data_IF_219629940972
#
_entry.id   IF_219629940972
#
_cell.length_a   1.000
_cell.length_b   1.000
_cell.length_c   1.000
_cell.angle_alpha   90.00
_cell.angle_beta   90.00
_cell.angle_gamma   90.00
#
_symmetry.space_group_name_H-M   'P 1'
#
loop_
_entity.id
_entity.type
_entity.pdbx_description
1 polymer ?
#
# COMPACT_ATOMS: atom_id res chain seq x y z
N UNK A 1 42.95 82.17 14.23
CA UNK A 1 41.86 81.56 14.42
C UNK A 1 41.13 80.94 15.24
N UNK A 2 40.25 81.06 15.83
CA UNK A 2 39.00 81.15 15.77
C UNK A 2 38.33 79.41 15.39
N UNK A 3 38.05 78.82 16.76
CA UNK A 3 37.02 77.20 16.81
C UNK A 3 36.32 77.67 15.78
N UNK A 4 35.43 76.05 15.68
CA UNK A 4 34.59 75.60 17.22
C UNK A 4 34.77 74.05 17.19
N UNK A 5 34.30 73.64 18.33
CA UNK A 5 33.99 72.28 19.02
C UNK A 5 32.81 71.97 18.33
N UNK A 6 32.88 70.93 18.17
CA UNK A 6 31.29 70.17 16.92
C UNK A 6 31.04 68.98 18.33
N UNK A 7 29.37 69.13 18.79
CA UNK A 7 29.20 68.22 19.76
C UNK A 7 29.28 66.92 19.32
N UNK A 8 29.39 65.94 20.33
CA UNK A 8 28.95 64.16 19.85
C UNK A 8 27.83 63.75 19.99
N UNK A 9 26.75 63.63 18.57
CA UNK A 9 25.59 63.05 19.24
C UNK A 9 25.87 61.67 19.31
N UNK A 10 24.76 61.59 20.21
CA UNK A 10 24.05 60.37 21.22
C UNK A 10 23.95 59.21 20.12
N UNK A 11 23.85 58.37 19.70
CA UNK A 11 23.20 58.01 18.93
C UNK A 11 21.62 56.99 19.65
N UNK A 12 20.71 57.63 18.58
CA UNK A 12 18.97 57.21 19.48
C UNK A 12 19.10 55.75 18.76
N UNK A 13 19.38 54.61 20.21
CA UNK A 13 18.65 53.17 20.53
C UNK A 13 17.27 52.92 19.64
N UNK A 14 17.38 53.26 18.95
CA UNK A 14 15.70 52.46 18.15
C UNK A 14 15.49 51.31 18.71
N UNK A 15 14.79 50.87 19.34
CA UNK A 15 14.58 49.79 20.13
C UNK A 15 14.00 48.87 19.02
N UNK A 16 14.00 48.23 18.07
CA UNK A 16 13.57 47.06 17.18
C UNK A 16 12.36 46.49 18.67
N UNK A 17 11.17 46.43 18.36
CA UNK A 17 10.45 45.69 19.36
C UNK A 17 10.09 44.34 18.35
N UNK A 18 11.19 43.15 18.32
CA UNK A 18 10.92 42.44 18.79
C UNK A 18 9.66 41.35 18.70
N UNK A 19 8.63 41.95 18.50
CA UNK A 19 7.37 40.82 18.72
C UNK A 19 7.66 39.91 18.58
N UNK A 20 8.09 38.73 19.51
CA UNK A 20 8.09 37.22 19.13
C UNK A 20 7.56 36.69 17.79
N UNK A 21 7.21 36.59 16.63
CA UNK A 21 6.63 36.14 15.44
C UNK A 21 6.42 34.62 16.00
N UNK A 22 4.68 34.60 16.15
CA UNK A 22 4.32 33.48 16.73
C UNK A 22 4.46 32.50 15.26
N UNK A 23 4.90 31.20 15.79
CA UNK A 23 5.64 30.39 14.51
C UNK A 23 4.65 30.08 14.18
N UNK A 24 4.32 29.91 12.67
CA UNK A 24 2.78 28.99 12.32
C UNK A 24 2.52 28.09 12.70
N UNK A 25 1.27 27.91 12.98
CA UNK A 25 0.74 26.18 13.58
C UNK A 25 1.36 25.54 12.60
N UNK A 26 2.54 24.02 13.30
CA UNK A 26 2.91 23.04 12.56
C UNK A 26 1.56 21.99 12.35
N UNK A 27 1.69 21.32 11.44
CA UNK A 27 0.69 20.15 11.31
C UNK A 27 0.45 19.60 12.64
N UNK A 28 1.67 19.23 13.55
CA UNK A 28 0.89 18.60 15.11
C UNK A 28 0.74 19.91 16.17
N UNK A 29 0.47 20.90 15.48
CA UNK A 29 -0.55 21.76 16.87
C UNK A 29 -2.09 21.48 16.94
N UNK A 30 -2.42 21.04 17.95
CA UNK A 30 -3.82 20.53 17.96
C UNK A 30 -4.79 21.90 17.78
N UNK A 31 -6.05 21.56 16.56
CA UNK A 31 -6.73 22.66 16.24
C UNK A 31 -7.73 22.99 17.35
N UNK A 32 -8.10 24.16 17.83
CA UNK A 32 -8.61 25.17 18.29
C UNK A 32 -10.41 24.29 18.16
N UNK A 33 -10.79 24.08 16.99
CA UNK A 33 -12.17 23.69 16.65
C UNK A 33 -12.69 22.49 16.65
N UNK A 34 -11.82 21.54 17.84
CA UNK A 34 -11.60 19.82 18.18
C UNK A 34 -13.63 19.40 18.70
N UNK A 35 -14.31 18.54 17.82
CA UNK A 35 -15.48 18.34 18.54
C UNK A 35 -15.68 17.14 19.24
N UNK A 36 -15.75 16.66 20.73
CA UNK A 36 -16.06 15.53 21.21
C UNK A 36 -16.52 14.42 20.37
N UNK A 37 -16.02 13.10 20.13
CA UNK A 37 -16.75 12.03 19.06
C UNK A 37 -16.72 12.51 17.95
N UNK A 38 -16.20 13.61 17.22
CA UNK A 38 -15.85 13.34 15.69
C UNK A 38 -14.49 13.27 15.18
N UNK A 39 -14.72 12.24 14.80
CA UNK A 39 -12.94 12.19 14.01
C UNK A 39 -12.51 13.53 13.28
N UNK A 40 -11.22 14.17 13.77
CA UNK A 40 -10.93 15.45 12.82
C UNK A 40 -9.81 15.24 11.66
N UNK A 41 -9.76 15.27 10.81
CA UNK A 41 -8.56 14.87 9.69
C UNK A 41 -8.29 16.18 9.28
N UNK A 42 -6.99 16.45 8.93
CA UNK A 42 -6.40 17.66 8.78
C UNK A 42 -5.52 17.47 7.61
N UNK A 43 -5.40 18.11 6.42
CA UNK A 43 -4.25 17.98 5.42
C UNK A 43 -3.18 18.97 5.45
N UNK A 44 -2.36 19.19 5.44
CA UNK A 44 -1.62 20.21 5.17
C UNK A 44 -0.59 19.98 3.89
N UNK A 45 -0.34 20.94 3.14
CA UNK A 45 0.21 21.20 2.23
C UNK A 45 2.14 21.05 2.78
N UNK A 46 2.98 20.42 2.08
CA UNK A 46 4.27 20.65 2.32
C UNK A 46 5.04 20.98 0.98
N UNK A 47 4.53 20.77 -0.31
CA UNK A 47 5.24 21.48 -0.99
C UNK A 47 4.27 21.21 -2.87
N UNK A 48 4.09 21.82 -2.99
CA UNK A 48 3.11 21.93 -4.60
C UNK A 48 4.41 21.83 -5.58
N UNK A 49 4.78 21.49 -6.48
CA UNK A 49 5.66 21.74 -7.99
C UNK A 49 5.10 21.42 -9.13
N UNK A 50 4.56 21.84 -10.17
CA UNK A 50 4.02 21.11 -11.23
C UNK A 50 2.95 20.26 -10.99
N UNK A 51 3.15 19.36 -11.05
CA UNK A 51 2.04 18.03 -11.56
C UNK A 51 2.18 17.41 -10.06
N UNK A 52 2.90 17.92 -8.86
CA UNK A 52 3.88 16.83 -8.12
C UNK A 52 3.37 17.50 -6.43
N UNK A 53 2.47 17.02 -6.24
CA UNK A 53 2.02 17.39 -4.50
C UNK A 53 2.73 16.63 -3.42
N UNK A 54 3.09 17.11 -2.05
CA UNK A 54 3.34 16.52 -1.03
C UNK A 54 2.29 16.83 0.05
N UNK A 55 1.47 16.45 0.45
CA UNK A 55 0.99 16.56 2.10
C UNK A 55 0.74 15.85 2.74
N UNK A 56 0.75 16.40 4.52
CA UNK A 56 0.37 15.42 5.44
C UNK A 56 -1.00 15.82 6.39
N UNK A 57 -1.75 14.68 6.28
CA UNK A 57 -3.01 14.19 6.89
C UNK A 57 -2.96 13.69 8.21
N UNK A 58 -3.15 14.50 9.27
CA UNK A 58 -3.28 14.24 10.47
C UNK A 58 -4.28 14.13 11.01
N UNK A 59 -5.35 13.07 11.72
CA UNK A 59 -6.38 12.59 12.66
C UNK A 59 -6.25 12.84 13.37
N UNK A 60 -6.94 13.56 14.57
CA UNK A 60 -6.89 14.22 15.98
C UNK A 60 -7.83 12.87 16.52
N UNK A 61 -7.74 11.89 18.00
CA UNK A 61 -8.50 11.48 18.22
C UNK A 61 -9.07 12.62 19.14
N UNK A 62 -10.74 12.69 18.90
CA UNK A 62 -10.84 14.00 19.99
C UNK A 62 -11.88 13.46 21.34
N UNK A 63 -11.48 12.37 21.80
CA UNK A 63 -12.19 11.25 22.92
C UNK A 63 -11.75 12.08 24.40
N UNK A 64 -10.97 13.11 24.10
CA UNK A 64 -10.29 13.83 25.60
C UNK A 64 -10.36 15.27 24.44
N UNK A 65 -10.68 16.19 24.34
CA UNK A 65 -10.84 17.26 23.41
C UNK A 65 -10.35 18.16 24.03
N UNK A 66 -9.70 18.23 25.40
CA UNK A 66 -8.75 19.17 26.32
C UNK A 66 -7.08 18.77 26.41
N UNK A 67 -7.26 17.46 25.85
CA UNK A 67 -5.63 16.82 25.58
C UNK A 67 -5.53 16.19 24.24
N UNK A 68 -5.96 16.34 23.28
CA UNK A 68 -5.94 15.92 21.73
C UNK A 68 -4.98 15.05 21.50
N UNK A 69 -4.98 13.86 21.09
CA UNK A 69 -3.87 13.13 20.63
C UNK A 69 -4.29 12.84 19.20
N UNK A 70 -2.80 12.94 18.50
CA UNK A 70 -2.54 12.51 17.30
C UNK A 70 -2.85 10.55 17.30
N UNK A 71 -3.92 10.55 16.26
CA UNK A 71 -4.27 9.29 16.11
C UNK A 71 -3.66 8.26 14.81
N UNK A 72 -3.71 9.20 13.64
CA UNK A 72 -2.76 8.53 12.65
C UNK A 72 -1.63 10.00 12.12
N UNK A 73 -1.09 9.81 11.41
CA UNK A 73 0.24 10.76 10.33
C UNK A 73 0.40 9.97 8.91
N UNK A 74 -0.27 10.36 7.69
CA UNK A 74 0.09 9.83 6.90
C UNK A 74 0.82 10.78 5.97
N UNK A 75 1.85 10.53 5.54
CA UNK A 75 2.78 11.80 3.69
C UNK A 75 2.11 11.41 2.89
N UNK A 76 1.46 11.59 2.24
CA UNK A 76 0.73 11.53 0.47
C UNK A 76 1.77 12.32 0.04
N UNK A 77 2.22 11.29 -1.36
CA UNK A 77 2.85 12.12 -2.57
C UNK A 77 1.80 11.69 -3.65
N UNK A 78 1.35 13.01 -3.91
CA UNK A 78 0.76 12.39 -5.53
C UNK A 78 0.75 13.34 -6.41
N UNK A 79 1.54 12.96 -8.00
CA UNK A 79 1.62 12.83 -9.18
C UNK A 79 0.55 13.55 -10.33
N UNK A 80 1.03 13.27 -11.50
CA UNK A 80 -0.50 13.73 -12.30
C UNK A 80 -1.20 12.84 -12.87
N UNK A 81 -1.73 13.37 -14.23
CA UNK A 81 -2.58 12.14 -15.37
C UNK A 81 -1.30 11.82 -16.60
N UNK A 82 -0.13 12.07 -16.16
CA UNK A 82 0.79 11.41 -17.45
C UNK A 82 1.89 10.26 -16.61
N UNK A 83 2.51 9.40 -17.26
CA UNK A 83 3.19 8.60 -16.70
C UNK A 83 4.58 9.02 -16.04
N UNK A 84 4.54 8.75 -14.91
CA UNK A 84 5.42 8.99 -13.46
C UNK A 84 6.03 7.94 -13.27
N UNK A 85 7.37 8.29 -12.97
CA UNK A 85 8.29 7.63 -12.15
C UNK A 85 8.68 8.03 -10.92
N UNK A 86 8.64 6.96 -9.73
CA UNK A 86 8.57 7.72 -8.79
C UNK A 86 9.51 6.44 -8.09
N UNK A 87 10.52 7.27 -7.30
CA UNK A 87 11.78 5.80 -6.72
C UNK A 87 11.88 6.35 -5.62
N UNK A 88 11.53 5.22 -4.27
CA UNK A 88 12.02 5.56 -2.78
C UNK A 88 12.40 5.17 -2.08
N UNK A 89 13.66 5.91 -0.95
CA UNK A 89 14.81 5.06 -0.26
C UNK A 89 15.17 6.02 1.10
N UNK A 90 15.56 4.89 1.72
CA UNK A 90 15.77 5.31 2.91
C UNK A 90 17.33 6.80 2.83
N UNK A 91 16.51 7.81 3.34
CA UNK A 91 17.37 9.11 3.74
C UNK A 91 18.27 9.20 4.93
N UNK A 92 19.61 9.90 5.64
CA UNK A 92 20.18 9.77 6.17
C UNK A 92 19.30 10.97 6.96
N UNK A 93 19.58 10.47 8.73
CA UNK A 93 18.65 11.67 9.68
C UNK A 93 16.95 11.39 10.00
N UNK A 94 17.17 10.20 9.57
CA UNK A 94 15.45 9.32 9.43
C UNK A 94 14.73 10.36 8.72
N UNK A 95 15.00 10.13 7.30
CA UNK A 95 14.20 11.29 6.18
C UNK A 95 14.08 10.01 5.07
N UNK A 96 13.22 10.17 3.94
CA UNK A 96 13.31 9.67 2.72
C UNK A 96 13.69 10.17 1.69
N UNK A 97 14.28 9.71 0.82
CA UNK A 97 14.34 10.55 -0.40
C UNK A 97 13.30 9.67 -2.02
N UNK A 98 12.84 10.95 -2.15
CA UNK A 98 11.55 10.53 -3.42
C UNK A 98 12.37 11.47 -4.73
N UNK A 99 12.34 10.39 -5.44
CA UNK A 99 13.02 10.85 -6.85
C UNK A 99 11.80 10.93 -7.96
N UNK A 100 11.08 11.83 -8.16
CA UNK A 100 10.00 11.90 -8.97
C UNK A 100 10.82 12.74 -10.48
N UNK A 101 9.87 12.11 -11.32
CA UNK A 101 10.18 11.79 -12.98
C UNK A 101 11.57 12.80 -12.94
N UNK A 102 13.28 12.14 -11.70
CA UNK A 102 14.25 12.07 -12.07
C UNK A 102 14.40 13.48 -11.28
N UNK A 103 13.39 14.11 -10.11
CA UNK A 103 13.76 15.49 -9.59
C UNK A 103 13.55 14.87 -8.06
N UNK A 104 14.77 15.26 -7.33
CA UNK A 104 15.15 14.70 -5.86
C UNK A 104 14.17 15.69 -4.96
N UNK A 105 13.62 14.77 -4.36
CA UNK A 105 12.77 15.54 -3.05
C UNK A 105 13.32 14.41 -1.16
N UNK A 106 13.63 15.53 -0.90
CA UNK A 106 14.07 14.83 0.63
C UNK A 106 13.10 15.23 1.76
N UNK A 107 12.62 14.37 2.83
CA UNK A 107 11.32 14.73 4.02
C UNK A 107 11.78 14.29 4.89
N UNK A 108 11.27 14.55 5.87
CA UNK A 108 11.40 14.10 7.44
C UNK A 108 10.02 13.08 6.91
N UNK A 109 10.55 11.76 7.61
CA UNK A 109 10.13 10.29 8.02
C UNK A 109 9.90 9.72 8.71
N UNK A 110 9.99 10.66 9.68
CA UNK A 110 9.79 10.44 11.70
C UNK A 110 8.65 11.37 12.17
N UNK A 111 7.63 10.84 12.56
CA UNK A 111 6.74 11.16 13.55
C UNK A 111 7.48 12.69 14.47
N UNK A 112 6.74 13.53 14.81
CA UNK A 112 7.51 14.46 15.83
C UNK A 112 6.86 14.37 17.35
N UNK A 113 5.13 13.68 16.87
CA UNK A 113 4.55 13.92 17.84
C UNK A 113 3.22 11.97 17.24
N UNK A 114 2.62 11.63 17.88
CA UNK A 114 1.77 10.10 17.63
C UNK A 114 2.51 9.19 17.18
N UNK A 115 1.94 8.24 16.37
CA UNK A 115 1.74 6.89 16.04
C UNK A 115 3.19 7.30 15.13
N UNK A 116 3.84 6.16 14.02
CA UNK A 116 5.00 6.40 13.10
C UNK A 116 3.86 6.78 11.89
N UNK A 117 4.54 7.51 10.98
CA UNK A 117 4.17 8.11 10.52
C UNK A 117 4.19 7.30 8.37
N UNK A 118 2.68 6.60 8.39
CA UNK A 118 2.60 5.61 6.88
C UNK A 118 2.90 6.62 6.04
N UNK A 119 2.91 6.13 4.61
CA UNK A 119 3.12 6.55 2.97
C UNK A 119 2.09 6.23 2.12
N UNK A 120 1.29 7.06 1.79
CA UNK A 120 0.40 7.31 0.62
C UNK A 120 1.01 7.56 -0.83
N UNK A 121 1.27 6.89 -1.56
CA UNK A 121 1.30 7.10 -2.78
C UNK A 121 0.06 7.02 -4.00
N UNK A 122 0.03 8.22 -4.60
CA UNK A 122 -0.99 8.28 -5.68
C UNK A 122 0.05 8.59 -6.86
N UNK A 123 -0.58 7.69 -8.06
CA UNK A 123 0.13 8.42 -9.29
C UNK A 123 -1.14 8.65 -10.43
N UNK A 124 -2.78 8.40 -10.10
CA UNK A 124 -3.66 9.14 -10.75
C UNK A 124 -3.83 8.20 -11.81
N UNK A 125 -2.60 8.75 -13.01
CA UNK A 125 -2.84 7.72 -14.42
C UNK A 125 -1.93 8.39 -15.48
N UNK A 126 -1.46 7.32 -16.23
CA UNK A 126 -0.22 6.68 -16.99
C UNK A 126 0.05 5.78 -16.59
N UNK A 127 0.98 4.98 -17.38
CA UNK A 127 1.83 4.08 -17.17
C UNK A 127 2.77 4.46 -15.93
N UNK A 128 2.32 4.02 -15.03
CA UNK A 128 3.39 4.57 -13.90
C UNK A 128 4.55 3.46 -13.58
N UNK A 129 5.42 3.99 -12.83
CA UNK A 129 6.38 3.09 -11.91
C UNK A 129 6.78 3.78 -11.04
N UNK A 130 6.61 2.83 -10.03
CA UNK A 130 6.31 2.99 -8.61
C UNK A 130 7.78 1.98 -8.01
N UNK A 131 8.63 2.22 -7.35
CA UNK A 131 9.76 1.76 -7.05
C UNK A 131 9.82 2.38 -5.05
N UNK A 132 9.92 1.01 -4.49
CA UNK A 132 10.02 1.65 -2.87
C UNK A 132 11.13 0.87 -2.44
N UNK A 133 12.22 1.21 -2.15
CA UNK A 133 13.38 0.11 -1.76
C UNK A 133 13.57 -0.94 -0.29
N UNK A 134 13.43 -1.54 -0.08
CA UNK A 134 13.46 -2.73 0.75
C UNK A 134 13.98 -2.31 2.33
N UNK A 135 14.85 -0.98 2.50
CA UNK A 135 15.05 -0.33 3.31
C UNK A 135 13.98 0.72 3.84
N UNK A 136 13.17 1.35 3.21
CA UNK A 136 11.76 2.07 3.33
C UNK A 136 10.51 0.82 4.23
N UNK A 137 10.84 0.63 5.79
CA UNK A 137 9.89 0.12 6.65
C UNK A 137 8.64 0.91 7.25
N UNK A 138 8.12 2.00 6.52
CA UNK A 138 7.05 2.56 6.59
C UNK A 138 5.67 1.59 5.94
N UNK A 139 4.32 1.82 6.96
CA UNK A 139 3.04 1.61 6.39
C UNK A 139 3.36 1.86 4.97
N UNK A 140 3.08 1.69 4.07
CA UNK A 140 2.48 2.00 2.33
C UNK A 140 1.32 1.50 2.08
N UNK A 141 1.17 2.67 1.38
CA UNK A 141 0.03 2.19 0.08
C UNK A 141 0.19 2.77 -0.89
N UNK A 142 0.08 2.26 -2.08
CA UNK A 142 0.09 2.65 -3.33
C UNK A 142 -0.41 2.48 -4.07
N UNK A 143 -1.77 3.92 -4.97
CA UNK A 143 -2.51 3.69 -6.17
C UNK A 143 -1.96 4.19 -7.29
N UNK A 144 -2.17 3.04 -7.97
CA UNK A 144 -1.30 3.24 -9.54
C UNK A 144 -2.47 4.41 -10.64
N UNK A 145 -4.06 3.49 -10.20
CA UNK A 145 -5.23 4.75 -11.01
C UNK A 145 -4.93 3.75 -12.46
N UNK A 146 -5.24 4.82 -13.48
CA UNK A 146 -5.35 4.71 -14.98
C UNK A 146 -3.96 4.70 -15.40
N UNK A 147 -3.73 3.21 -16.16
CA UNK A 147 -2.75 2.56 -16.77
C UNK A 147 -2.23 1.24 -16.81
N UNK A 148 -1.20 1.00 -17.52
CA UNK A 148 -0.64 0.07 -17.16
C UNK A 148 0.97 0.00 -15.91
N UNK A 149 0.43 -0.15 -14.77
CA UNK A 149 1.17 0.18 -13.65
C UNK A 149 2.58 -0.69 -13.48
N UNK A 150 3.65 -0.68 -13.26
CA UNK A 150 4.56 -1.00 -12.59
C UNK A 150 5.19 -0.75 -11.04
N UNK A 151 4.13 -1.42 -10.11
CA UNK A 151 4.18 -0.75 -8.93
C UNK A 151 5.33 -2.27 -8.04
N UNK A 152 6.44 -1.24 -6.95
CA UNK A 152 7.12 -2.35 -6.19
C UNK A 152 7.54 -2.16 -4.68
N UNK A 153 6.77 -2.47 -3.87
CA UNK A 153 6.85 -2.48 -2.37
C UNK A 153 8.33 -2.42 -1.73
N UNK A 154 8.22 -1.78 -0.56
CA UNK A 154 9.58 -1.99 0.15
C UNK A 154 9.82 -2.83 1.34
N UNK A 155 9.93 -2.76 2.52
CA UNK A 155 9.95 -3.50 3.30
C UNK A 155 9.14 -3.44 4.80
N UNK A 156 8.33 -2.48 4.81
CA UNK A 156 7.36 -2.46 5.17
C UNK A 156 6.18 -2.97 4.95
N UNK A 157 5.02 -2.82 5.43
CA UNK A 157 4.08 -3.69 5.26
C UNK A 157 3.06 -2.81 4.19
N UNK A 158 2.46 -3.15 3.34
CA UNK A 158 2.31 -2.33 2.45
C UNK A 158 0.85 -3.25 1.82
N UNK A 159 0.03 -2.07 0.89
CA UNK A 159 -1.27 -2.05 0.21
C UNK A 159 -0.67 -1.46 -1.10
N UNK A 160 -1.25 -2.49 -2.36
CA UNK A 160 -0.88 -2.08 -3.86
C UNK A 160 -2.38 -2.24 -4.13
N UNK A 161 -2.56 -0.83 -5.07
CA UNK A 161 -3.83 -1.07 -6.09
C UNK A 161 -3.32 -0.82 -7.34
N UNK A 162 -3.47 -1.46 -8.04
CA UNK A 162 -3.50 -1.30 -9.82
C UNK A 162 -4.41 -0.31 -10.39
N UNK A 163 -5.91 -0.61 -10.34
CA UNK A 163 -6.74 0.53 -10.73
C UNK A 163 -7.15 -0.26 -12.32
N UNK A 164 -6.96 0.83 -12.97
CA UNK A 164 -6.91 0.40 -14.47
C UNK A 164 -6.49 0.02 -15.49
N UNK A 165 -6.04 -1.12 -16.16
CA UNK A 165 -4.87 -1.37 -16.97
C UNK A 165 -4.55 -2.66 -16.83
N UNK A 166 -3.51 -3.07 -17.13
CA UNK A 166 -2.99 -4.41 -17.02
C UNK A 166 -1.53 -4.06 -16.03
N UNK A 167 -1.78 -4.56 -14.77
CA UNK A 167 -0.89 -3.77 -14.01
C UNK A 167 0.36 -4.74 -13.19
N UNK A 168 1.49 -4.58 -13.16
CA UNK A 168 2.51 -5.66 -12.36
C UNK A 168 2.53 -5.04 -10.60
N UNK A 169 2.09 -5.55 -9.95
CA UNK A 169 1.96 -5.38 -8.28
C UNK A 169 2.78 -6.46 -7.54
N UNK A 170 3.81 -6.11 -7.21
CA UNK A 170 4.86 -6.91 -6.28
C UNK A 170 4.90 -6.24 -5.22
N UNK A 171 4.92 -7.09 -4.15
CA UNK A 171 4.70 -7.02 -3.03
C UNK A 171 6.00 -6.82 -2.33
N UNK A 172 6.41 -6.39 -1.09
CA UNK A 172 7.75 -6.27 -0.31
C UNK A 172 7.85 -7.27 0.36
N UNK A 173 8.73 -7.69 1.67
CA UNK A 173 9.70 -8.59 2.56
C UNK A 173 8.55 -8.81 3.59
N UNK A 174 7.34 -7.94 3.80
CA UNK A 174 5.93 -7.83 4.97
C UNK A 174 4.94 -8.67 4.56
N UNK A 175 3.76 -8.17 5.67
CA UNK A 175 2.65 -9.09 5.46
C UNK A 175 2.14 -7.42 4.38
N UNK A 176 1.54 -8.33 2.91
CA UNK A 176 1.28 -7.68 1.97
C UNK A 176 -0.27 -7.51 1.64
N UNK A 177 -0.98 -6.75 1.06
CA UNK A 177 -2.20 -6.88 0.72
C UNK A 177 -2.06 -6.05 -0.70
N UNK A 178 -2.80 -6.39 -2.21
CA UNK A 178 -3.22 -6.40 -3.35
C UNK A 178 -4.11 -6.25 -4.17
N UNK A 179 -4.26 -5.53 -4.93
CA UNK A 179 -5.99 -5.41 -5.97
C UNK A 179 -5.52 -5.01 -7.06
N UNK A 180 -5.47 -6.03 -8.03
CA UNK A 180 -5.20 -5.96 -9.49
C UNK A 180 -6.24 -4.47 -10.20
N UNK A 181 -7.64 -4.65 -9.70
CA UNK A 181 -8.57 -4.44 -10.42
C UNK A 181 -8.70 -4.48 -11.68
N UNK A 182 -8.91 -3.78 -12.49
CA UNK A 182 -9.71 -3.96 -13.89
C UNK A 182 -8.63 -3.95 -14.77
N UNK A 183 -8.52 -5.24 -15.90
CA UNK A 183 -7.42 -5.72 -16.46
C UNK A 183 -6.63 -7.09 -16.48
N UNK A 184 -6.06 -7.43 -17.35
CA UNK A 184 -5.19 -8.98 -16.72
C UNK A 184 -4.09 -8.55 -15.91
N UNK A 185 -4.03 -8.38 -14.75
CA UNK A 185 -3.01 -8.20 -13.65
C UNK A 185 -1.54 -9.00 -13.58
N UNK A 186 -0.60 -9.09 -13.02
CA UNK A 186 0.76 -10.03 -12.51
C UNK A 186 0.71 -9.10 -10.67
N UNK A 187 0.72 -10.06 -10.34
CA UNK A 187 0.31 -10.12 -8.42
C UNK A 187 1.64 -10.90 -8.07
N UNK A 188 2.31 -10.12 -7.32
CA UNK A 188 4.24 -10.86 -7.08
C UNK A 188 3.56 -10.93 -5.47
N UNK A 189 3.16 -11.85 -4.34
CA UNK A 189 2.98 -11.73 -3.29
C UNK A 189 4.11 -11.37 -2.49
N UNK A 190 4.10 -10.96 -1.13
CA UNK A 190 5.21 -11.11 -0.40
C UNK A 190 5.71 -11.72 0.81
N UNK A 191 7.12 -11.37 1.20
CA UNK A 191 7.72 -12.71 1.83
C UNK A 191 6.74 -13.12 3.24
N UNK A 192 5.96 -11.66 3.84
CA UNK A 192 5.21 -12.65 4.60
C UNK A 192 3.31 -12.60 4.59
N UNK A 193 2.77 -12.38 5.06
CA UNK A 193 1.40 -13.26 4.90
C UNK A 193 0.57 -12.43 3.54
N UNK A 194 0.03 -12.41 2.63
CA UNK A 194 -0.43 -11.77 1.53
C UNK A 194 -2.02 -12.56 1.42
N UNK A 195 -2.76 -11.08 1.09
CA UNK A 195 -4.06 -11.05 0.88
C UNK A 195 -3.92 -10.43 -0.79
N UNK A 196 -4.12 -11.12 -1.49
CA UNK A 196 -3.82 -10.89 -3.34
C UNK A 196 -5.69 -10.99 -4.11
N UNK A 197 -6.01 -9.91 -4.79
CA UNK A 197 -7.38 -10.15 -5.58
C UNK A 197 -7.06 -9.79 -6.82
N UNK A 198 -7.04 -10.32 -8.15
CA UNK A 198 -6.83 -10.17 -9.70
C UNK A 198 -7.98 -8.91 -9.97
N UNK A 199 -9.51 -9.18 -9.40
CA UNK A 199 -10.28 -8.87 -10.02
C UNK A 199 -11.10 -9.20 -10.94
N UNK A 200 -11.31 -7.79 -11.88
CA UNK A 200 -11.56 -8.39 -13.72
C UNK A 200 -10.62 -8.38 -14.30
N UNK A 201 -10.36 -9.46 -15.01
CA UNK A 201 -9.33 -9.92 -16.15
C UNK A 201 -9.08 -11.36 -16.24
N UNK A 202 -7.87 -11.55 -17.03
CA UNK A 202 -7.28 -12.91 -16.75
C UNK A 202 -6.02 -12.98 -16.21
N UNK A 203 -6.37 -12.83 -14.68
CA UNK A 203 -4.65 -12.35 -13.54
C UNK A 203 -3.47 -13.73 -13.75
N UNK A 204 -2.69 -13.07 -13.18
CA UNK A 204 -1.76 -14.24 -12.22
C UNK A 204 -1.21 -13.68 -11.17
N UNK A 205 -1.92 -14.73 -10.36
CA UNK A 205 -1.47 -14.05 -8.80
C UNK A 205 -0.50 -15.45 -8.79
N UNK A 206 0.87 -15.05 -8.15
CA UNK A 206 1.82 -15.86 -7.36
C UNK A 206 1.88 -15.29 -6.00
N UNK A 207 1.55 -16.83 -5.11
CA UNK A 207 1.91 -16.15 -3.46
C UNK A 207 3.28 -15.60 -3.22
N UNK A 208 3.91 -16.12 -3.95
CA UNK A 208 5.83 -15.69 -3.39
C UNK A 208 5.86 -16.84 -2.37
N UNK A 209 7.36 -16.90 -2.34
CA UNK A 209 8.45 -17.72 -1.05
C UNK A 209 7.97 -16.95 0.10
N UNK A 210 8.49 -17.42 1.29
CA UNK A 210 8.20 -16.57 2.66
C UNK A 210 8.53 -17.98 3.41
N UNK A 211 8.24 -17.68 4.65
CA UNK A 211 8.60 -18.75 6.07
C UNK A 211 6.99 -19.56 6.15
N UNK A 212 7.40 -20.72 6.24
CA UNK A 212 6.58 -22.13 6.77
C UNK A 212 5.19 -21.78 7.28
N UNK A 213 4.94 -20.81 7.95
CA UNK A 213 4.06 -20.36 8.79
C UNK A 213 3.00 -19.20 8.44
N UNK A 214 3.18 -18.56 6.72
CA UNK A 214 2.75 -17.88 6.00
C UNK A 214 1.55 -18.24 5.75
N UNK A 215 0.55 -17.18 5.51
CA UNK A 215 -0.84 -17.73 5.19
C UNK A 215 -1.19 -16.47 4.07
N UNK A 216 -1.86 -17.25 3.08
CA UNK A 216 -2.13 -16.55 1.86
C UNK A 216 -3.36 -16.67 1.20
N UNK A 217 -3.91 -16.05 0.62
CA UNK A 217 -5.53 -15.72 0.33
C UNK A 217 -4.89 -15.32 -1.15
N UNK A 218 -5.79 -16.02 -2.54
CA UNK A 218 -5.14 -15.65 -3.70
C UNK A 218 -6.90 -15.85 -4.12
N UNK A 219 -7.52 -14.92 -4.84
CA UNK A 219 -8.89 -14.53 -5.43
C UNK A 219 -8.58 -14.37 -7.01
N UNK A 220 -9.02 -14.84 -7.41
CA UNK A 220 -8.45 -14.99 -9.57
C UNK A 220 -9.90 -13.28 -9.36
N UNK A 221 -11.44 -13.58 -9.21
CA UNK A 221 -11.77 -13.17 -9.55
C UNK A 221 -13.30 -13.33 -11.01
N UNK A 222 -13.04 -12.67 -12.11
CA UNK A 222 -13.81 -12.59 -13.14
C UNK A 222 -12.82 -12.92 -14.46
N UNK A 223 -12.73 -14.07 -14.88
CA UNK A 223 -11.79 -14.33 -16.30
C UNK A 223 -11.03 -15.54 -15.65
N UNK A 224 -10.37 -16.01 -17.17
CA UNK A 224 -9.31 -16.98 -16.99
C UNK A 224 -8.06 -16.93 -16.10
N UNK A 225 -8.38 -17.09 -14.57
CA UNK A 225 -7.07 -16.92 -13.91
C UNK A 225 -6.25 -18.00 -13.95
N UNK A 226 -4.89 -17.59 -13.21
CA UNK A 226 -3.58 -18.29 -13.13
C UNK A 226 -3.31 -18.13 -10.98
N UNK A 227 -3.83 -18.90 -10.40
CA UNK A 227 -3.11 -18.82 -9.05
C UNK A 227 -2.14 -19.63 -8.89
N UNK A 228 -1.04 -19.21 -8.29
CA UNK A 228 0.51 -20.27 -7.92
C UNK A 228 0.48 -20.26 -6.50
N UNK A 229 0.31 -21.02 -5.67
CA UNK A 229 0.20 -21.00 -4.15
C UNK A 229 2.00 -21.09 -3.97
N UNK A 230 2.21 -20.85 -2.71
CA UNK A 230 3.70 -20.32 -2.27
C UNK A 230 3.72 -21.09 -1.18
N UNK A 231 5.33 -20.69 -0.35
CA UNK A 231 5.27 -21.02 0.73
C UNK A 231 4.21 -21.26 1.98
N UNK A 232 3.78 -22.37 2.99
CA UNK A 232 2.88 -22.16 3.91
C UNK A 232 1.82 -22.28 3.68
N UNK A 233 0.63 -21.88 4.08
CA UNK A 233 -0.69 -22.11 3.91
C UNK A 233 -1.33 -21.52 3.18
N UNK A 234 -2.01 -21.73 2.24
CA UNK A 234 -2.57 -21.10 1.11
C UNK A 234 -4.15 -21.67 0.52
N UNK A 235 -4.66 -20.45 0.29
CA UNK A 235 -6.29 -20.40 0.25
C UNK A 235 -6.33 -19.96 -1.29
N UNK A 236 -6.60 -20.86 -2.48
CA UNK A 236 -7.15 -20.51 -3.77
C UNK A 236 -8.05 -20.34 -4.10
N UNK A 237 -8.75 -19.28 -4.52
CA UNK A 237 -10.17 -19.37 -5.06
C UNK A 237 -10.42 -18.95 -6.67
N UNK A 238 -10.29 -19.42 -7.47
CA UNK A 238 -10.13 -19.41 -9.37
C UNK A 238 -11.51 -17.90 -9.15
N UNK A 239 -12.59 -18.30 -9.18
CA UNK A 239 -13.69 -17.33 -8.95
C UNK A 239 -14.87 -17.41 -10.18
N UNK A 240 -15.26 -16.73 -11.30
CA UNK A 240 -15.55 -17.23 -12.55
C UNK A 240 -14.62 -16.97 -13.69
N UNK A 241 -14.93 -17.99 -14.45
CA UNK A 241 -14.21 -18.32 -15.60
C UNK A 241 -13.29 -19.74 -15.53
N UNK A 242 -12.99 -20.03 -16.61
CA UNK A 242 -11.78 -21.45 -16.85
C UNK A 242 -10.49 -21.17 -16.06
N UNK A 243 -10.39 -21.83 -14.78
CA UNK A 243 -8.87 -21.54 -13.68
C UNK A 243 -8.18 -22.44 -14.37
N UNK A 244 -7.04 -21.88 -13.85
CA UNK A 244 -5.50 -22.97 -13.34
C UNK A 244 -5.45 -22.43 -11.92
N UNK A 245 -5.61 -23.51 -11.20
CA UNK A 245 -5.16 -23.54 -9.58
C UNK A 245 -4.14 -24.44 -9.26
N UNK A 246 -2.73 -23.79 -9.32
CA UNK A 246 -1.48 -24.69 -8.87
C UNK A 246 -1.14 -24.78 -7.70
N UNK A 247 -1.31 -25.40 -6.84
CA UNK A 247 -0.50 -26.00 -4.94
C UNK A 247 0.79 -26.25 -4.87
N UNK A 248 1.11 -25.72 -4.32
CA UNK A 248 2.51 -25.77 -3.77
C UNK A 248 2.99 -26.34 -2.12
N UNK A 249 2.90 -25.62 -1.29
CA UNK A 249 2.88 -26.32 0.46
C UNK A 249 1.39 -26.55 0.26
N UNK A 250 1.29 -26.44 1.66
CA UNK A 250 -0.40 -26.62 2.15
C UNK A 250 -1.74 -25.81 1.35
N UNK A 251 -2.39 -26.95 0.55
CA UNK A 251 -3.15 -25.35 -0.14
C UNK A 251 -4.94 -25.91 0.01
N UNK A 252 -5.73 -24.76 -0.02
CA UNK A 252 -7.45 -25.42 0.31
C UNK A 252 -7.33 -24.24 -1.27
N UNK A 253 -8.23 -25.35 -2.08
CA UNK A 253 -8.71 -25.19 -3.34
C UNK A 253 -9.97 -24.81 -3.24
N UNK A 254 -10.50 -23.86 -3.76
CA UNK A 254 -11.99 -23.12 -4.03
C UNK A 254 -11.97 -22.77 -5.12
N UNK A 255 -12.42 -23.95 -6.47
CA UNK A 255 -12.52 -23.85 -7.93
C UNK A 255 -12.79 -22.63 -8.34
N UNK A 256 -14.56 -22.46 -8.08
CA UNK A 256 -14.99 -21.42 -8.69
C UNK A 256 -16.30 -21.85 -9.16
N UNK A 257 -16.73 -21.24 -10.23
CA UNK A 257 -17.65 -21.24 -11.71
C UNK A 257 -17.13 -21.84 -12.76
N UNK A 258 -17.54 -22.32 -14.07
CA UNK A 258 -17.29 -22.80 -14.64
C UNK A 258 -16.33 -24.08 -15.07
N UNK A 259 -15.45 -24.38 -15.42
CA UNK A 259 -14.50 -25.64 -15.87
C UNK A 259 -13.01 -25.44 -15.43
N UNK A 260 -12.60 -25.48 -13.85
CA UNK A 260 -11.24 -25.69 -13.42
C UNK A 260 -10.57 -26.64 -13.47
N UNK A 261 -9.09 -26.30 -13.92
CA UNK A 261 -7.71 -27.04 -13.74
C UNK A 261 -7.03 -26.96 -12.39
N UNK A 262 -6.96 -27.76 -11.52
CA UNK A 262 -6.04 -28.48 -10.77
C UNK A 262 -4.86 -29.05 -10.59
N UNK A 263 -3.47 -28.39 -11.10
CA UNK A 263 -2.67 -28.78 -10.17
C UNK A 263 -1.56 -28.96 -9.33
N UNK A 264 -0.64 -30.26 -9.41
CA UNK A 264 0.10 -29.81 -8.13
C UNK A 264 -0.48 -30.30 -6.58
N UNK A 265 -1.56 -30.81 -6.51
CA UNK A 265 -2.25 -30.71 -5.11
C UNK A 265 -1.63 -32.31 -4.36
N UNK A 266 -1.14 -31.55 -3.35
CA UNK A 266 -0.68 -33.02 -2.16
C UNK A 266 -2.42 -33.71 -1.65
N UNK A 267 -2.14 -34.90 -0.93
CA UNK A 267 -3.02 -35.90 -0.25
C UNK A 267 -3.60 -35.46 0.38
N UNK A 268 -2.53 -34.35 1.78
CA UNK A 268 -3.35 -33.25 2.60
C UNK A 268 -4.02 -31.77 2.37
N UNK A 269 -4.30 -32.04 1.12
CA UNK A 269 -4.87 -30.60 0.59
C UNK A 269 -6.45 -30.61 0.25
N UNK A 270 -7.09 -29.30 0.33
CA UNK A 270 -8.62 -29.36 0.73
C UNK A 270 -8.92 -28.81 -0.78
N UNK A 271 -9.52 -29.87 -1.55
CA UNK A 271 -10.40 -29.85 -2.72
C UNK A 271 -11.56 -29.20 -2.75
N UNK A 272 -12.19 -27.94 -3.25
CA UNK A 272 -13.06 -27.49 -3.21
C UNK A 272 -13.56 -27.58 -4.54
N UNK A 273 -14.49 -28.32 -5.58
CA UNK A 273 -14.84 -28.21 -6.77
C UNK A 273 -15.86 -28.56 -7.03
N UNK A 274 -16.57 -28.18 -8.53
CA UNK A 274 -17.53 -29.00 -9.10
C UNK A 274 -17.23 -30.18 -9.98
N UNK A 275 -18.37 -30.62 -10.49
CA UNK A 275 -18.47 -32.11 -10.80
C UNK A 275 -17.75 -32.28 -12.57
N UNK A 276 -17.48 -31.15 -13.03
CA UNK A 276 -16.79 -30.26 -14.24
C UNK A 276 -15.73 -30.40 -14.26
N UNK A 277 -15.06 -30.21 -12.89
CA UNK A 277 -13.56 -29.30 -12.74
C UNK A 277 -12.08 -30.64 -12.96
N UNK A 278 -11.69 -30.68 -13.18
CA UNK A 278 -10.09 -31.24 -13.96
C UNK A 278 -8.61 -31.13 -13.20
N UNK A 279 -8.79 -32.59 -12.22
CA UNK A 279 -7.54 -32.01 -11.57
C UNK A 279 -6.72 -33.21 -11.98
N UNK A 280 -5.56 -33.07 -12.56
CA UNK A 280 -4.30 -34.38 -12.75
C UNK A 280 -3.47 -34.50 -11.65
N UNK A 281 -4.23 -36.20 -11.64
CA UNK A 281 -3.68 -37.14 -10.49
C UNK A 281 -2.10 -37.01 -10.25
N UNK A 282 -1.40 -36.58 -9.25
CA UNK A 282 -0.32 -36.92 -8.95
C UNK A 282 -0.39 -38.23 -8.88
N UNK A 283 1.06 -39.34 -9.35
CA UNK A 283 1.14 -40.89 -9.09
C UNK A 283 0.80 -40.85 -7.57
N UNK A 284 -0.26 -41.74 -7.38
CA UNK A 284 -0.25 -42.53 -5.83
C UNK A 284 -1.19 -42.07 -5.51
N UNK A 285 -2.28 -40.96 -5.54
CA UNK A 285 -3.72 -40.39 -4.49
C UNK A 285 -4.45 -41.28 -4.46
N UNK A 286 -4.78 -41.45 -2.97
CA UNK A 286 -6.15 -42.05 -2.96
C UNK A 286 -7.54 -41.21 -2.78
N UNK A 287 -8.30 -41.73 -3.83
CA UNK A 287 -10.04 -40.68 -3.78
C UNK A 287 -10.74 -40.85 -2.69
N UNK A 288 -10.81 -39.59 -1.63
CA UNK A 288 -11.73 -39.82 -0.90
C UNK A 288 -12.90 -39.32 -1.74
N UNK A 289 -14.09 -39.66 -2.62
CA UNK A 289 -15.28 -38.72 -2.76
C UNK A 289 -15.91 -38.35 -1.63
N UNK A 290 -16.52 -37.08 -1.70
CA UNK A 290 -17.22 -36.85 -0.75
C UNK A 290 -18.39 -36.76 -1.38
N UNK A 291 -19.89 -37.62 -1.04
CA UNK A 291 -20.59 -37.13 -2.14
C UNK A 291 -21.49 -35.71 -1.94
N UNK A 292 -22.79 -34.90 -2.66
CA UNK A 292 -23.18 -34.00 -2.59
C UNK A 292 -23.86 -33.74 -2.02
N UNK A 293 -23.71 -32.74 -0.51
CA UNK A 293 -24.40 -32.07 0.25
C UNK A 293 -24.28 -30.53 0.13
N UNK A 294 -25.45 -29.95 -0.53
CA UNK A 294 -25.32 -28.72 -0.33
C UNK A 294 -23.97 -27.77 0.12
N UNK A 295 -23.02 -27.60 -1.22
CA UNK A 295 -22.33 -26.53 -1.50
C UNK A 295 -23.12 -25.05 -1.58
N UNK A 296 -22.62 -24.09 -0.76
CA UNK A 296 -23.34 -22.82 -0.98
C UNK A 296 -23.83 -22.07 0.38
N UNK A 297 -23.99 -22.86 1.73
CA UNK A 297 -24.18 -21.52 2.66
C UNK A 297 -22.92 -21.90 3.50
N UNK A 298 -22.34 -20.69 3.76
CA UNK A 298 -21.58 -20.18 4.83
C UNK A 298 -21.90 -20.52 6.03
N UNK A 299 -21.40 -20.43 7.43
CA UNK A 299 -21.82 -20.92 8.63
C UNK A 299 -21.58 -18.68 9.05
N UNK A 300 -22.88 -18.65 9.67
CA UNK A 300 -23.50 -17.80 10.16
C UNK A 300 -22.00 -17.34 11.35
#
# INVERSE_FOLDING_TARGET
MLLPLTHAAVPHHSTVSTEPQQSKPTPYDPPSDLQLGVPNIRTHLLLEKSDVTFSREITWSTWNPEKPKIATNRLIVETGNGADEIHVRGWPGDKLQFIINGRPYVLDAKALQGPDQSLLIKTNGGDDRVIVDDDVKHLLEVEGGAGNDFIQAGGGMSGLFGGGGHDTLLLGSNSGYAEGNDGDDLIIGASGNTLMFGNAGNDRLYAGFGNTHKQNLLDGGDGDDKLYAGSGNNYLKGGKGDDLLTGHDRTSFYTGEDNDRIANHQPTDSIHTRVNDHWTLAQGTVLNEAKPGKAGEQPS
#
